data_IF_357005644293
#
_entry.id   IF_357005644293
#
_cell.length_a   1.000
_cell.length_b   1.000
_cell.length_c   1.000
_cell.angle_alpha   90.00
_cell.angle_beta   90.00
_cell.angle_gamma   90.00
#
_symmetry.space_group_name_H-M   'P 1'
#
loop_
_entity.id
_entity.type
_entity.pdbx_description
1 polymer ?
#
# COMPACT_ATOMS: atom_id res chain seq x y z
N UNK A 1 4.77 -17.81 -22.75
CA UNK A 1 4.53 -17.37 -21.54
C UNK A 1 4.26 -15.88 -21.09
N UNK A 2 3.02 -15.09 -20.91
CA UNK A 2 3.46 -13.58 -20.58
C UNK A 2 3.94 -13.44 -19.61
N UNK A 3 4.18 -14.02 -18.27
CA UNK A 3 5.40 -14.01 -17.40
C UNK A 3 6.71 -14.79 -17.31
N UNK A 4 7.67 -13.66 -17.74
CA UNK A 4 8.82 -14.51 -17.10
C UNK A 4 9.92 -13.58 -16.32
N UNK A 5 11.12 -14.29 -15.73
CA UNK A 5 11.83 -13.79 -14.74
C UNK A 5 13.26 -14.04 -15.03
N UNK A 6 14.06 -13.33 -15.03
CA UNK A 6 15.46 -13.13 -15.24
C UNK A 6 16.34 -12.82 -13.96
N UNK A 7 16.97 -13.94 -13.41
CA UNK A 7 18.31 -13.39 -12.16
C UNK A 7 19.19 -13.28 -12.89
N UNK A 8 19.67 -11.46 -12.88
CA UNK A 8 21.46 -11.26 -13.52
C UNK A 8 22.38 -11.94 -12.24
N UNK A 9 24.13 -11.97 -12.88
CA UNK A 9 24.90 -12.61 -12.23
C UNK A 9 24.81 -11.87 -10.95
N UNK A 10 24.87 -10.47 -10.73
CA UNK A 10 24.32 -9.54 -9.73
C UNK A 10 23.85 -9.85 -8.84
N UNK A 11 22.80 -10.37 -9.14
CA UNK A 11 21.64 -10.40 -7.66
C UNK A 11 20.50 -9.95 -8.42
N UNK A 12 20.35 -9.11 -9.44
CA UNK A 12 19.52 -7.96 -9.70
C UNK A 12 18.17 -8.87 -10.74
N UNK A 13 16.81 -8.79 -9.92
CA UNK A 13 15.74 -9.46 -10.45
C UNK A 13 15.05 -9.25 -11.48
N UNK A 14 15.07 -9.40 -12.95
CA UNK A 14 14.36 -8.57 -14.29
C UNK A 14 13.04 -9.56 -14.51
N UNK A 15 11.52 -8.46 -13.77
CA UNK A 15 10.17 -9.34 -14.29
C UNK A 15 9.68 -8.87 -15.55
N UNK A 16 9.26 -9.69 -16.38
CA UNK A 16 7.98 -9.37 -17.02
C UNK A 16 6.73 -9.84 -17.74
N UNK A 17 6.06 -8.94 -17.65
CA UNK A 17 4.79 -9.51 -18.13
C UNK A 17 4.34 -8.85 -19.48
N UNK A 18 4.01 -9.78 -20.79
CA UNK A 18 4.17 -9.27 -21.72
C UNK A 18 2.72 -9.21 -22.19
N UNK A 19 1.79 -7.77 -22.54
CA UNK A 19 0.46 -7.85 -22.96
C UNK A 19 0.71 -7.29 -24.51
N UNK A 20 -0.08 -8.45 -25.47
CA UNK A 20 0.11 -8.65 -26.79
C UNK A 20 -1.51 -7.81 -27.17
N UNK A 21 -1.03 -6.67 -27.91
CA UNK A 21 -2.15 -5.71 -28.39
C UNK A 21 -2.56 -4.28 -27.64
N UNK A 22 -1.09 -4.22 -26.85
CA UNK A 22 -1.29 -2.69 -26.13
C UNK A 22 0.02 -2.15 -27.35
N UNK A 23 -0.16 -0.62 -27.10
CA UNK A 23 0.86 0.38 -27.24
C UNK A 23 1.69 0.58 -26.26
N UNK A 24 1.42 0.15 -25.40
CA UNK A 24 2.21 1.08 -24.11
C UNK A 24 3.10 -0.08 -23.23
N UNK A 25 3.83 0.83 -22.42
CA UNK A 25 4.49 -0.45 -21.01
C UNK A 25 5.00 0.72 -20.10
N UNK A 26 4.42 -0.27 -19.06
CA UNK A 26 4.99 0.85 -17.82
C UNK A 26 6.29 -0.36 -17.36
N UNK A 27 7.78 0.66 -16.69
CA UNK A 27 8.89 0.25 -16.27
C UNK A 27 8.92 0.56 -14.81
N UNK A 28 8.91 -0.28 -13.75
CA UNK A 28 9.49 0.11 -12.79
C UNK A 28 10.66 -0.61 -11.90
N UNK A 29 11.70 0.17 -11.38
CA UNK A 29 12.89 -0.12 -10.26
C UNK A 29 11.66 -0.10 -8.60
N UNK A 30 12.22 -1.27 -8.30
CA UNK A 30 11.36 -1.09 -6.73
C UNK A 30 13.25 -1.58 -5.95
N UNK A 31 12.32 -1.55 -4.46
CA UNK A 31 13.70 -1.45 -3.85
C UNK A 31 12.94 -2.21 -2.91
N UNK A 32 13.66 -3.01 -2.24
CA UNK A 32 12.81 -3.96 -0.71
C UNK A 32 13.09 -2.90 0.69
N UNK A 33 12.79 -1.84 0.36
CA UNK A 33 12.78 -0.55 1.53
C UNK A 33 12.25 -0.18 1.34
N UNK A 34 11.01 0.35 3.07
CA UNK A 34 10.19 1.22 2.90
C UNK A 34 10.18 1.80 4.52
N UNK A 35 9.28 2.06 5.28
CA UNK A 35 8.98 2.91 6.35
C UNK A 35 9.50 1.85 7.56
N UNK A 36 9.42 0.76 7.52
CA UNK A 36 9.43 -0.17 8.42
C UNK A 36 10.65 -0.60 9.07
N UNK A 37 11.59 -0.33 7.76
CA UNK A 37 13.41 -0.25 8.43
C UNK A 37 13.87 0.63 8.75
N UNK A 38 13.09 1.76 8.96
CA UNK A 38 13.90 2.98 9.28
C UNK A 38 13.93 3.19 11.18
N UNK A 39 14.92 3.32 11.74
CA UNK A 39 14.97 3.82 13.03
C UNK A 39 14.41 4.99 13.41
N UNK A 40 13.53 4.95 14.68
CA UNK A 40 12.77 5.94 15.01
C UNK A 40 12.92 7.46 14.88
N UNK A 41 13.92 7.50 15.11
CA UNK A 41 14.98 9.23 14.50
C UNK A 41 15.09 9.47 13.66
N UNK A 42 15.12 8.56 12.48
CA UNK A 42 14.83 8.79 11.34
C UNK A 42 13.71 8.41 9.90
N UNK A 43 12.52 8.25 10.82
CA UNK A 43 11.27 8.32 10.22
C UNK A 43 10.49 8.80 9.23
N UNK A 44 10.80 8.92 8.44
CA UNK A 44 10.15 9.39 6.82
C UNK A 44 11.78 9.42 5.50
N UNK A 45 13.05 8.94 6.38
CA UNK A 45 13.72 8.89 5.29
C UNK A 45 13.70 8.20 4.04
N UNK A 46 12.86 7.25 4.44
CA UNK A 46 12.87 6.48 2.39
C UNK A 46 11.94 7.19 1.58
N UNK A 47 11.09 7.89 2.46
CA UNK A 47 9.96 9.21 1.35
C UNK A 47 11.08 9.90 0.76
N UNK A 48 12.03 10.68 1.82
CA UNK A 48 12.77 11.60 1.60
C UNK A 48 14.05 11.16 0.39
N UNK A 49 14.38 10.30 0.48
CA UNK A 49 14.88 9.64 -0.51
C UNK A 49 14.02 9.55 -1.79
N UNK A 50 13.04 9.10 -2.06
CA UNK A 50 12.19 9.01 -3.12
C UNK A 50 12.16 10.36 -3.80
N UNK A 51 11.52 11.73 -3.18
CA UNK A 51 11.73 13.15 -3.45
C UNK A 51 12.82 13.43 -4.08
N UNK A 52 14.10 12.78 -3.49
CA UNK A 52 15.40 13.29 -3.91
C UNK A 52 15.77 13.27 -5.14
N UNK A 53 15.47 11.16 -5.51
CA UNK A 53 15.76 11.07 -6.79
C UNK A 53 15.38 11.76 -8.19
N UNK A 54 14.59 12.76 -8.05
CA UNK A 54 13.69 13.18 -8.92
C UNK A 54 14.53 14.82 -9.38
N UNK A 55 15.52 15.07 -8.29
CA UNK A 55 16.08 16.45 -7.98
C UNK A 55 17.80 16.10 -8.83
N UNK A 56 17.39 15.69 -9.01
CA UNK A 56 19.02 15.45 -10.24
C UNK A 56 20.12 14.44 -10.29
N UNK A 57 21.09 14.19 -11.93
CA UNK A 57 22.05 13.18 -11.78
C UNK A 57 23.51 14.35 -12.32
N UNK A 58 24.39 13.43 -12.34
CA UNK A 58 25.48 14.26 -13.03
C UNK A 58 25.13 14.62 -14.24
N UNK A 59 24.36 13.24 -15.39
CA UNK A 59 23.99 13.81 -16.48
C UNK A 59 22.38 14.74 -16.97
N UNK A 60 21.72 14.89 -15.94
CA UNK A 60 19.77 15.70 -16.23
C UNK A 60 19.88 16.28 -14.47
N UNK A 61 19.46 17.79 -15.22
CA UNK A 61 19.53 18.28 -14.25
C UNK A 61 17.68 17.60 -13.86
N UNK A 62 16.61 18.40 -12.91
CA UNK A 62 15.29 17.96 -12.50
C UNK A 62 14.30 18.61 -13.37
N UNK A 63 14.79 19.64 -14.11
CA UNK A 63 14.45 19.72 -15.51
C UNK A 63 14.12 19.32 -16.29
N UNK A 64 15.57 18.46 -16.95
CA UNK A 64 16.23 18.05 -17.60
C UNK A 64 15.17 16.47 -17.46
N UNK A 65 15.18 15.90 -16.50
CA UNK A 65 14.13 14.82 -16.11
C UNK A 65 12.76 14.81 -16.87
N UNK A 66 11.95 15.62 -15.89
CA UNK A 66 10.51 15.99 -16.45
C UNK A 66 10.58 15.93 -17.97
N UNK A 67 10.83 17.44 -18.29
CA UNK A 67 11.29 17.38 -19.95
C UNK A 67 11.26 16.38 -20.94
N UNK A 68 12.25 15.07 -20.50
CA UNK A 68 12.54 13.97 -21.35
C UNK A 68 11.46 13.33 -21.11
N UNK A 69 10.64 13.33 -20.10
CA UNK A 69 9.46 12.16 -19.61
C UNK A 69 8.06 13.04 -20.59
N UNK A 70 8.01 14.17 -20.02
CA UNK A 70 6.74 14.97 -21.28
C UNK A 70 6.48 14.81 -22.50
N UNK A 71 7.88 15.52 -23.16
CA UNK A 71 8.45 15.17 -24.30
C UNK A 71 8.03 14.42 -25.18
N UNK A 72 8.10 12.73 -24.57
CA UNK A 72 7.24 11.31 -25.04
C UNK A 72 5.88 11.10 -25.21
N UNK A 73 5.25 12.19 -24.14
CA UNK A 73 4.07 11.91 -23.52
C UNK A 73 4.20 11.08 -22.15
N UNK A 74 4.87 10.65 -21.86
CA UNK A 74 5.60 9.47 -20.90
C UNK A 74 5.19 10.25 -19.51
N UNK A 75 4.76 9.60 -18.50
CA UNK A 75 3.85 8.92 -16.87
C UNK A 75 4.68 9.22 -16.08
N UNK A 76 5.68 9.96 -15.29
CA UNK A 76 6.92 9.32 -14.37
C UNK A 76 6.23 9.53 -12.90
N UNK A 77 5.98 8.40 -11.90
CA UNK A 77 5.33 8.51 -10.83
C UNK A 77 6.53 7.65 -9.80
N UNK A 78 6.28 7.72 -8.72
CA UNK A 78 6.94 6.77 -7.75
C UNK A 78 6.36 7.30 -6.31
N UNK A 79 6.43 5.51 -5.34
CA UNK A 79 5.53 5.88 -4.03
C UNK A 79 6.47 4.84 -3.21
N UNK A 80 6.33 5.37 -1.91
CA UNK A 80 7.14 4.70 -0.58
C UNK A 80 6.33 4.56 0.05
N UNK A 81 5.96 3.10 0.49
CA UNK A 81 4.90 2.14 1.29
C UNK A 81 6.00 1.78 2.57
N UNK A 82 5.19 0.96 3.79
CA UNK A 82 6.27 0.29 5.07
C UNK A 82 7.51 -0.66 4.22
N UNK A 83 6.80 -1.16 3.37
CA UNK A 83 8.22 -2.70 2.89
C UNK A 83 8.81 -2.12 1.78
N UNK A 84 8.69 -1.34 0.94
CA UNK A 84 9.24 -1.13 -0.35
C UNK A 84 8.70 0.05 -0.79
N UNK A 85 9.69 0.25 -1.94
CA UNK A 85 9.33 1.98 -2.33
C UNK A 85 9.73 1.49 -3.98
N UNK A 86 9.16 2.13 -4.81
CA UNK A 86 9.31 1.98 -6.45
C UNK A 86 9.15 3.51 -6.93
N UNK A 87 10.29 3.56 -8.08
CA UNK A 87 10.27 4.37 -9.42
C UNK A 87 9.50 3.80 -10.91
N UNK A 88 8.66 4.55 -11.15
CA UNK A 88 7.98 3.42 -12.51
C UNK A 88 7.73 4.72 -13.46
N UNK A 89 7.86 4.51 -14.63
CA UNK A 89 7.31 5.11 -15.40
C UNK A 89 6.56 4.38 -16.79
N UNK A 90 5.11 5.00 -17.01
CA UNK A 90 4.31 4.43 -18.49
C UNK A 90 4.42 5.44 -19.80
N UNK A 91 5.03 4.54 -20.70
CA UNK A 91 5.08 5.03 -21.62
C UNK A 91 5.05 4.29 -23.16
N UNK A 92 4.63 4.81 -24.16
CA UNK A 92 4.53 4.41 -25.55
C UNK A 92 5.95 3.04 -25.99
N UNK A 93 5.18 1.90 -25.85
CA UNK A 93 6.59 0.74 -26.03
C UNK A 93 7.26 1.00 -26.57
N UNK A 94 7.79 1.86 -27.87
CA UNK A 94 8.91 2.18 -28.52
C UNK A 94 10.20 3.00 -27.48
N UNK A 95 9.64 3.77 -26.49
CA UNK A 95 9.97 4.74 -25.65
C UNK A 95 10.61 4.00 -24.21
N UNK A 96 10.19 2.82 -24.01
CA UNK A 96 11.07 2.06 -22.89
C UNK A 96 12.14 2.05 -23.15
N UNK A 97 12.99 1.99 -23.76
CA UNK A 97 15.09 2.29 -23.52
C UNK A 97 15.11 3.80 -23.03
N UNK A 98 14.25 4.93 -23.53
CA UNK A 98 14.75 5.48 -22.37
C UNK A 98 13.65 5.94 -21.02
N UNK A 99 12.59 5.50 -20.97
CA UNK A 99 12.20 5.07 -19.93
C UNK A 99 13.35 4.38 -18.71
N UNK A 100 13.44 3.45 -19.22
CA UNK A 100 14.58 2.46 -18.41
C UNK A 100 15.92 3.47 -17.99
N UNK A 101 16.67 4.28 -19.04
CA UNK A 101 17.91 5.43 -18.79
C UNK A 101 17.42 5.93 -17.82
N UNK A 102 16.21 6.96 -18.38
CA UNK A 102 15.83 7.76 -17.20
C UNK A 102 16.02 7.35 -15.95
N UNK A 103 15.23 6.67 -15.57
CA UNK A 103 14.62 5.76 -14.38
C UNK A 103 16.17 5.07 -13.61
N UNK A 104 16.96 4.76 -14.55
CA UNK A 104 17.94 3.60 -14.22
C UNK A 104 19.32 4.95 -13.35
N UNK A 105 19.30 6.16 -14.25
CA UNK A 105 19.90 6.94 -13.84
C UNK A 105 19.84 8.00 -12.61
N UNK A 106 18.63 8.52 -12.44
CA UNK A 106 17.96 8.83 -11.08
C UNK A 106 18.00 7.92 -10.13
N UNK A 107 17.54 6.23 -10.28
CA UNK A 107 18.01 5.69 -9.21
C UNK A 107 19.31 5.05 -8.66
N UNK A 108 20.17 5.21 -9.50
CA UNK A 108 21.73 4.88 -9.56
C UNK A 108 23.07 5.88 -9.48
N UNK A 109 22.43 7.35 -9.47
CA UNK A 109 23.14 8.41 -9.26
C UNK A 109 22.56 9.88 -9.01
N UNK A 110 21.91 9.62 -7.97
CA UNK A 110 21.30 10.84 -7.17
C UNK A 110 22.44 11.75 -6.94
N UNK A 111 21.77 12.74 -7.26
CA UNK A 111 22.91 14.09 -6.71
C UNK A 111 23.03 14.41 -5.34
N UNK A 112 21.75 14.42 -4.37
CA UNK A 112 21.37 14.79 -3.09
C UNK A 112 22.12 16.40 -2.67
N UNK A 113 21.70 16.87 -3.96
CA UNK A 113 22.25 18.54 -3.54
C UNK A 113 22.11 19.04 -2.65
N UNK A 114 22.55 19.75 -1.43
CA UNK A 114 22.23 20.24 -0.39
C UNK A 114 21.37 21.40 -0.90
N UNK A 115 20.87 22.34 -1.59
CA UNK A 115 20.01 22.95 -1.79
C UNK A 115 19.38 22.49 -2.11
N UNK A 116 19.01 21.78 -3.14
CA UNK A 116 17.11 20.58 -4.06
C UNK A 116 17.13 20.32 -1.76
N UNK A 117 17.67 19.48 -1.71
CA UNK A 117 17.25 18.91 -0.31
C UNK A 117 16.32 19.34 0.61
N UNK A 118 17.42 20.97 0.67
CA UNK A 118 16.82 21.75 2.04
C UNK A 118 15.02 22.58 1.45
N UNK A 119 14.61 22.60 -0.19
CA UNK A 119 13.73 22.82 -0.65
C UNK A 119 12.30 21.75 -0.36
N UNK A 120 12.94 20.10 -0.79
CA UNK A 120 12.41 19.30 -0.35
C UNK A 120 11.91 18.68 0.74
N UNK A 121 13.17 19.36 1.99
CA UNK A 121 12.52 18.80 3.56
C UNK A 121 11.06 20.13 3.38
N UNK A 122 11.14 21.06 3.00
CA UNK A 122 10.13 22.00 3.20
C UNK A 122 8.68 21.87 2.43
N UNK A 123 9.27 20.76 1.49
CA UNK A 123 7.87 20.10 0.35
C UNK A 123 7.11 19.63 1.43
N UNK A 124 8.07 18.23 1.62
CA UNK A 124 7.43 17.23 2.43
C UNK A 124 7.19 18.06 3.91
N UNK A 125 7.62 18.93 4.84
CA UNK A 125 6.74 19.43 6.13
C UNK A 125 5.70 20.18 5.68
N UNK A 126 5.39 20.49 4.38
CA UNK A 126 3.75 21.20 3.40
C UNK A 126 3.29 20.01 3.81
N UNK A 127 3.25 18.74 2.88
CA UNK A 127 2.75 17.58 2.83
C UNK A 127 2.11 16.80 4.23
N UNK A 128 3.12 16.85 5.17
CA UNK A 128 2.92 16.15 6.48
C UNK A 128 1.63 17.58 7.59
N UNK A 129 1.52 18.60 6.93
CA UNK A 129 0.45 19.69 7.36
C UNK A 129 -0.59 19.32 6.50
N UNK A 130 -0.64 19.12 5.64
CA UNK A 130 -1.66 18.64 4.24
C UNK A 130 -2.36 17.11 4.62
N UNK A 131 -1.51 16.49 5.36
CA UNK A 131 -2.53 14.99 5.42
C UNK A 131 -2.75 15.38 6.95
N UNK A 132 -2.21 16.00 7.87
CA UNK A 132 -2.89 16.40 9.58
C UNK A 132 -4.42 17.24 9.09
N UNK A 133 -4.44 17.87 7.65
CA UNK A 133 -5.54 18.69 7.59
C UNK A 133 -6.48 17.48 6.74
N UNK A 134 -6.01 16.16 6.70
CA UNK A 134 -7.33 15.73 6.03
C UNK A 134 -7.50 14.05 6.99
N UNK A 135 -8.33 14.52 7.88
CA UNK A 135 -8.58 13.38 8.57
C UNK A 135 -9.24 12.18 8.39
N UNK A 136 -9.92 12.08 7.14
CA UNK A 136 -10.35 10.59 6.20
C UNK A 136 -8.95 10.07 5.69
N UNK A 137 -8.07 10.56 5.31
CA UNK A 137 -7.17 10.24 5.12
C UNK A 137 -5.57 9.79 6.35
N UNK A 138 -5.64 10.60 7.33
CA UNK A 138 -5.49 10.68 8.46
C UNK A 138 -5.56 9.41 9.57
N UNK A 139 -6.79 8.90 9.34
CA UNK A 139 -7.71 8.25 10.56
C UNK A 139 -6.97 6.71 10.09
N UNK A 140 -6.44 6.37 8.71
CA UNK A 140 -5.58 5.24 8.62
C UNK A 140 -4.78 4.40 9.67
N UNK A 141 -3.42 5.88 9.08
CA UNK A 141 -2.26 5.86 9.96
C UNK A 141 -2.72 5.57 11.24
N UNK A 142 -3.62 6.73 12.12
CA UNK A 142 -3.46 6.61 13.31
C UNK A 142 -4.19 5.17 13.57
N UNK A 143 -5.53 4.61 12.75
CA UNK A 143 -5.62 3.16 13.30
C UNK A 143 -4.26 1.85 13.25
N UNK A 144 -3.22 2.52 12.53
CA UNK A 144 -2.49 1.72 12.48
C UNK A 144 -1.61 1.63 13.66
N UNK A 145 -1.31 2.91 13.97
CA UNK A 145 -0.42 3.27 15.10
C UNK A 145 -1.56 3.05 16.45
N UNK A 146 -2.83 3.11 16.90
CA UNK A 146 -3.49 2.60 17.69
C UNK A 146 -3.29 0.74 18.01
N UNK A 147 -3.06 0.13 16.75
CA UNK A 147 -3.35 -1.00 16.80
C UNK A 147 -1.79 -1.82 17.05
N UNK A 148 -0.88 -0.96 16.27
CA UNK A 148 0.59 -1.20 16.63
C UNK A 148 1.09 -0.29 17.04
N UNK A 149 1.00 -0.08 18.17
CA UNK A 149 1.64 0.74 19.13
C UNK A 149 3.11 0.34 19.31
N UNK A 150 4.10 1.16 19.46
CA UNK A 150 5.47 1.09 19.14
C UNK A 150 6.67 -0.11 18.41
N UNK A 151 5.41 -0.21 16.79
CA UNK A 151 5.91 -0.62 15.93
C UNK A 151 6.01 0.10 14.79
N UNK A 152 7.16 0.13 13.68
CA UNK A 152 7.39 0.76 12.93
C UNK A 152 6.52 0.60 11.83
N UNK A 153 5.58 -0.80 11.80
CA UNK A 153 4.41 -0.77 10.68
C UNK A 153 3.15 -0.55 11.24
N UNK A 154 3.32 0.39 12.24
CA UNK A 154 2.13 1.48 13.00
C UNK A 154 2.67 3.03 12.76
N UNK A 155 3.99 3.25 12.55
CA UNK A 155 4.35 4.76 12.19
C UNK A 155 4.08 5.00 10.49
N UNK A 156 4.07 6.52 10.64
CA UNK A 156 3.36 7.24 9.39
C UNK A 156 4.77 7.22 8.50
N UNK A 157 4.43 6.64 7.39
CA UNK A 157 5.46 6.25 6.03
C UNK A 157 5.80 7.76 5.80
N UNK A 158 5.35 9.10 5.76
CA UNK A 158 5.95 10.34 5.84
C UNK A 158 6.92 11.30 6.77
N UNK A 159 7.10 10.21 7.88
CA UNK A 159 7.52 10.48 9.56
C UNK A 159 6.95 11.88 9.65
N UNK A 160 7.50 12.38 11.31
CA UNK A 160 7.16 13.26 11.75
C UNK A 160 7.73 14.70 10.92
N UNK A 161 7.55 15.77 11.48
CA UNK A 161 8.20 17.07 11.19
C UNK A 161 9.87 17.18 12.06
N UNK A 162 9.55 16.69 13.53
CA UNK A 162 10.77 16.25 13.91
C UNK A 162 12.02 15.42 13.56
N UNK A 163 11.55 14.49 12.99
CA UNK A 163 12.42 12.86 12.09
C UNK A 163 13.15 13.86 11.20
N UNK A 164 12.23 14.31 9.89
CA UNK A 164 12.32 14.57 8.82
C UNK A 164 13.12 16.40 8.82
N UNK A 165 13.34 16.70 9.69
CA UNK A 165 14.52 17.95 10.13
C UNK A 165 15.97 17.31 10.51
N UNK A 166 15.72 16.06 11.06
CA UNK A 166 17.25 15.75 12.15
C UNK A 166 17.61 15.13 10.97
N UNK A 167 17.39 14.73 9.30
CA UNK A 167 17.95 13.89 8.37
C UNK A 167 18.49 14.68 7.27
N UNK A 168 19.73 14.52 7.06
CA UNK A 168 20.66 15.53 6.24
C UNK A 168 20.98 14.22 4.62
N UNK A 169 21.66 15.20 4.04
CA UNK A 169 22.12 14.52 2.78
C UNK A 169 22.78 13.28 2.84
N UNK A 170 23.74 13.52 3.89
CA UNK A 170 24.52 12.13 4.50
C UNK A 170 24.27 10.86 4.51
N UNK A 171 22.87 11.32 5.62
CA UNK A 171 21.94 10.58 5.68
C UNK A 171 21.08 9.52 4.72
N UNK A 172 20.76 10.52 3.60
CA UNK A 172 20.17 9.75 2.69
C UNK A 172 21.02 8.49 2.15
N UNK A 173 22.54 9.31 1.57
CA UNK A 173 23.45 8.21 0.79
C UNK A 173 23.96 7.32 2.36
N UNK A 174 23.99 6.95 2.76
CA UNK A 174 23.83 6.33 4.26
C UNK A 174 23.17 5.25 3.63
N UNK A 175 21.62 5.53 3.81
CA UNK A 175 20.48 4.95 3.83
C UNK A 175 20.01 4.29 2.23
N UNK A 176 20.57 4.88 1.69
CA UNK A 176 20.64 4.11 0.17
C UNK A 176 21.76 2.67 0.09
N UNK A 177 22.92 3.11 0.51
CA UNK A 177 23.90 2.34 0.75
C UNK A 177 23.49 1.19 1.08
N UNK A 178 22.79 1.32 2.16
CA UNK A 178 22.81 -0.20 3.01
C UNK A 178 21.16 -0.59 2.75
N UNK A 179 20.61 -0.08 1.90
CA UNK A 179 19.55 -0.95 1.00
C UNK A 179 19.17 -1.30 -0.05
N UNK A 180 19.77 -0.18 -0.88
CA UNK A 180 19.40 -0.41 -2.45
C UNK A 180 20.95 -0.93 -2.91
N UNK A 181 20.70 -2.31 -3.20
CA UNK A 181 21.86 -3.25 -3.51
C UNK A 181 21.47 -3.82 -4.85
N UNK A 182 21.90 -5.19 -5.47
CA UNK A 182 21.39 -6.05 -6.53
C UNK A 182 20.17 -7.34 -6.11
N UNK A 183 20.41 -7.89 -4.87
CA UNK A 183 19.96 -8.35 -4.14
C UNK A 183 18.47 -8.19 -3.36
N UNK A 184 18.57 -6.64 -3.31
CA UNK A 184 17.31 -5.96 -2.61
C UNK A 184 16.27 -4.75 -3.92
N UNK A 185 17.08 -5.54 -5.12
CA UNK A 185 16.19 -4.26 -6.03
C UNK A 185 15.50 -5.30 -7.35
N UNK A 186 14.66 -4.78 -7.37
CA UNK A 186 13.94 -5.82 -9.25
C UNK A 186 13.52 -4.26 -10.06
N UNK A 187 13.80 -4.79 -11.01
CA UNK A 187 13.11 -4.10 -12.67
C UNK A 187 11.94 -4.93 -12.84
N UNK A 188 10.80 -4.32 -12.84
CA UNK A 188 9.50 -4.64 -13.68
C UNK A 188 9.39 -4.06 -14.47
N UNK A 189 8.44 -4.86 -15.52
CA UNK A 189 8.45 -4.15 -16.63
C UNK A 189 7.02 -5.16 -16.99
N UNK A 190 5.18 -4.37 -17.52
CA UNK A 190 4.41 -4.83 -18.04
C UNK A 190 4.00 -4.17 -19.05
N UNK A 191 3.50 -4.88 -20.49
CA UNK A 191 2.89 -4.28 -21.43
C UNK A 191 2.92 -4.87 -22.78
N UNK A 192 3.66 -4.02 -23.86
CA UNK A 192 4.29 -4.19 -24.98
C UNK A 192 5.71 -4.42 -25.08
N UNK A 193 6.22 -5.75 -24.75
CA UNK A 193 7.68 -5.76 -24.17
C UNK A 193 8.00 -7.25 -24.69
N UNK A 194 9.02 -7.54 -24.70
CA UNK A 194 9.80 -8.68 -25.26
C UNK A 194 11.38 -8.68 -24.29
N UNK A 195 10.92 -10.03 -23.44
CA UNK A 195 11.99 -9.99 -22.03
C UNK A 195 13.37 -10.07 -22.55
N UNK A 196 13.57 -11.01 -23.39
CA UNK A 196 14.97 -10.73 -23.69
C UNK A 196 15.81 -9.36 -24.17
N UNK A 197 15.33 -8.86 -24.41
CA UNK A 197 15.52 -7.35 -25.20
C UNK A 197 15.60 -6.79 -23.84
N UNK A 198 14.14 -6.72 -23.19
CA UNK A 198 14.30 -5.85 -21.87
C UNK A 198 15.35 -5.94 -20.72
N UNK A 199 15.78 -7.75 -20.31
CA UNK A 199 17.10 -8.03 -20.00
C UNK A 199 18.21 -7.79 -20.34
N UNK A 200 18.79 -7.64 -21.85
CA UNK A 200 19.90 -6.94 -22.29
C UNK A 200 20.21 -5.43 -21.64
N UNK A 201 18.72 -4.92 -21.60
CA UNK A 201 18.96 -3.14 -21.88
C UNK A 201 19.29 -3.36 -20.03
N UNK A 202 18.44 -3.34 -19.26
CA UNK A 202 18.74 -3.99 -17.91
C UNK A 202 20.04 -4.21 -17.18
N UNK A 203 20.74 -4.68 -17.98
CA UNK A 203 21.78 -5.19 -17.79
C UNK A 203 22.72 -4.31 -18.37
N UNK A 204 22.86 -3.83 -19.85
CA UNK A 204 23.74 -2.88 -20.02
C UNK A 204 23.47 -1.13 -19.25
N UNK A 205 22.47 -1.11 -18.42
CA UNK A 205 22.06 0.33 -17.71
C UNK A 205 22.33 -0.17 -15.89
N UNK A 206 22.68 -1.42 -15.79
CA UNK A 206 22.82 -1.97 -14.40
C UNK A 206 24.54 -2.65 -14.30
N UNK A 207 25.18 -2.43 -15.56
CA UNK A 207 26.31 -3.71 -15.31
C UNK A 207 27.40 -2.94 -14.58
N UNK A 208 27.27 -1.82 -13.69
CA UNK A 208 28.40 -1.14 -12.31
C UNK A 208 27.59 -1.20 -11.03
N UNK A 209 26.24 -2.01 -11.09
CA UNK A 209 25.53 -1.77 -9.95
C UNK A 209 25.99 -3.32 -9.03
N UNK A 210 26.74 -3.34 -7.99
CA UNK A 210 27.18 -4.22 -7.36
C UNK A 210 27.28 -4.18 -5.93
N UNK A 211 27.37 -5.08 -5.20
CA UNK A 211 27.38 -5.51 -3.81
C UNK A 211 26.29 -6.13 -3.91
N UNK A 212 25.53 -6.00 -2.09
CA UNK A 212 24.69 -7.02 -1.59
C UNK A 212 24.08 -6.42 -0.35
N UNK A 213 22.97 -6.26 0.15
CA UNK A 213 22.38 -5.34 1.33
C UNK A 213 22.16 -6.25 2.14
N UNK A 214 21.87 -6.69 3.61
CA UNK A 214 21.29 -7.16 4.49
C UNK A 214 19.79 -6.83 3.62
N UNK A 215 18.91 -8.04 3.71
CA UNK A 215 17.70 -7.47 3.51
C UNK A 215 16.95 -7.42 4.92
N UNK A 216 15.44 -6.75 4.63
CA UNK A 216 14.80 -6.35 6.03
C UNK A 216 14.44 -7.95 6.83
N UNK A 217 14.51 -7.58 7.95
CA UNK A 217 13.70 -8.83 8.58
C UNK A 217 12.28 -8.01 8.67
N UNK A 218 10.83 -8.69 8.35
CA UNK A 218 9.59 -7.98 8.41
C UNK A 218 9.66 -8.30 9.64
N UNK A 219 8.43 -6.79 10.25
CA UNK A 219 8.10 -7.23 11.87
C UNK A 219 7.02 -7.86 11.44
N UNK A 220 6.34 -8.44 13.02
CA UNK A 220 5.07 -9.08 13.22
C UNK A 220 4.96 -8.14 14.54
N UNK A 221 4.53 -7.64 13.77
CA UNK A 221 3.90 -6.75 15.72
C UNK A 221 3.33 -7.48 16.61
N UNK A 222 2.68 -7.47 17.67
CA UNK A 222 1.74 -7.72 18.33
C UNK A 222 0.54 -6.92 18.07
N UNK A 223 -0.75 -6.92 17.75
CA UNK A 223 -1.95 -6.62 17.47
C UNK A 223 -2.46 -6.08 18.79
N UNK A 224 -2.54 -5.62 19.41
CA UNK A 224 -3.19 -5.00 20.43
C UNK A 224 -4.11 -3.98 20.16
N UNK A 225 -5.55 -4.70 20.19
CA UNK A 225 -6.79 -3.58 20.34
C UNK A 225 -6.77 -2.56 21.60
N UNK A 226 -6.77 -1.42 20.84
CA UNK A 226 -6.67 -0.16 21.77
C UNK A 226 -7.87 0.67 21.11
N UNK A 227 -8.43 1.75 21.82
CA UNK A 227 -9.13 3.01 21.83
C UNK A 227 -8.10 4.03 21.43
N UNK A 228 -8.56 4.54 20.96
CA UNK A 228 -7.88 6.15 20.24
C UNK A 228 -9.13 7.39 20.03
N UNK A 229 -9.21 8.30 20.51
CA UNK A 229 -10.17 9.17 20.27
C UNK A 229 -9.42 10.94 19.89
N UNK A 230 -9.36 11.26 19.32
CA UNK A 230 -8.70 12.60 18.47
C UNK A 230 -9.20 13.44 18.07
N UNK A 231 -9.29 14.56 19.37
CA UNK A 231 -10.00 15.81 18.70
C UNK A 231 -9.97 16.60 17.67
N UNK A 232 -10.53 17.11 16.69
CA UNK A 232 -10.50 17.75 15.85
C UNK A 232 -11.97 18.79 15.55
N UNK A 233 -11.52 20.16 15.14
CA UNK A 233 -12.38 20.86 14.92
C UNK A 233 -12.50 20.64 13.27
N UNK A 234 -14.00 19.72 12.65
CA UNK A 234 -13.86 19.64 11.61
C UNK A 234 -15.59 19.40 11.57
N UNK A 235 -16.30 19.22 10.23
CA UNK A 235 -17.07 19.11 9.54
C UNK A 235 -17.94 17.44 10.34
N UNK A 236 -16.92 16.66 9.86
CA UNK A 236 -17.45 14.94 10.04
C UNK A 236 -16.17 14.46 10.82
N UNK A 237 -16.87 13.68 12.09
CA UNK A 237 -15.92 12.41 12.63
C UNK A 237 -15.53 11.45 11.85
N UNK A 238 -14.75 11.20 11.91
CA UNK A 238 -14.08 9.82 11.60
C UNK A 238 -14.04 9.08 12.38
N UNK A 239 -14.04 7.43 11.39
CA UNK A 239 -14.19 6.41 12.74
C UNK A 239 -13.57 5.71 12.16
N UNK A 240 -12.57 4.59 12.45
CA UNK A 240 -12.33 2.90 12.35
C UNK A 240 -12.70 2.50 12.90
N UNK A 241 -13.06 1.01 12.64
CA UNK A 241 -13.11 -0.15 14.15
C UNK A 241 -12.69 -1.07 13.27
N UNK A 242 -11.83 -1.76 13.85
CA UNK A 242 -10.86 -3.10 13.34
C UNK A 242 -10.47 -4.07 14.55
N UNK A 243 -9.94 -5.33 13.52
CA UNK A 243 -9.29 -5.90 14.47
C UNK A 243 -7.85 -6.36 13.39
N UNK A 244 -7.04 -7.46 14.67
CA UNK A 244 -6.28 -8.41 13.80
C UNK A 244 -6.65 -9.19 12.34
N UNK A 245 -5.62 -8.76 11.29
CA UNK A 245 -6.01 -9.52 9.95
C UNK A 245 -5.08 -10.24 9.46
N UNK A 246 -4.79 -11.07 8.36
CA UNK A 246 -4.20 -11.98 7.77
C UNK A 246 -3.09 -11.05 7.19
N UNK A 247 -1.46 -11.44 7.16
CA UNK A 247 -0.76 -11.31 6.23
C UNK A 247 -0.62 -11.96 4.80
N UNK A 248 0.35 -11.27 3.93
CA UNK A 248 0.25 -11.18 2.63
C UNK A 248 0.15 -12.87 1.70
N UNK A 249 0.91 -13.59 3.06
CA UNK A 249 1.32 -15.27 2.76
C UNK A 249 0.37 -16.07 3.01
N UNK A 250 -0.59 -15.68 3.86
CA UNK A 250 -1.65 -16.43 4.52
C UNK A 250 -2.68 -16.91 3.22
N UNK A 251 -3.17 -18.52 3.33
CA UNK A 251 -3.62 -19.21 2.41
C UNK A 251 -5.19 -18.45 2.48
N UNK A 252 -5.89 -18.58 3.88
CA UNK A 252 -7.27 -17.74 3.92
C UNK A 252 -7.01 -16.42 3.42
N UNK A 253 -6.18 -15.97 2.81
CA UNK A 253 -6.67 -14.14 2.48
C UNK A 253 -7.36 -14.21 1.51
N UNK A 254 -7.98 -15.18 0.60
CA UNK A 254 -9.07 -15.25 -0.49
C UNK A 254 -9.92 -15.19 0.26
N UNK A 255 -9.90 -16.26 1.25
CA UNK A 255 -11.46 -16.08 2.61
C UNK A 255 -11.60 -14.63 2.91
N UNK A 256 -10.70 -13.90 3.75
CA UNK A 256 -10.70 -12.78 3.96
C UNK A 256 -11.17 -11.60 3.03
N UNK A 257 -10.84 -11.75 1.87
CA UNK A 257 -11.05 -11.50 0.93
C UNK A 257 -12.83 -11.24 0.30
N UNK A 258 -12.99 -12.66 0.43
CA UNK A 258 -14.78 -12.83 0.10
C UNK A 258 -15.50 -12.27 1.55
N UNK A 259 -14.84 -12.24 2.86
CA UNK A 259 -15.63 -11.36 3.70
C UNK A 259 -15.33 -10.21 3.79
N UNK A 260 -14.32 -9.51 3.47
CA UNK A 260 -14.27 -8.09 3.16
C UNK A 260 -14.83 -7.46 1.99
N UNK A 261 -15.34 -8.36 1.28
CA UNK A 261 -16.77 -7.69 0.25
C UNK A 261 -18.25 -8.30 0.40
N UNK A 262 -17.95 -9.06 1.30
CA UNK A 262 -19.55 -9.12 1.53
C UNK A 262 -19.75 -7.88 2.70
N UNK A 263 -18.97 -7.71 3.67
CA UNK A 263 -19.40 -6.63 4.61
C UNK A 263 -19.22 -4.81 4.39
N UNK A 264 -18.01 -4.83 3.61
CA UNK A 264 -18.18 -3.49 3.46
C UNK A 264 -17.53 -3.04 2.01
N UNK A 265 -17.19 -3.97 0.91
CA UNK A 265 -16.43 -4.30 -0.55
C UNK A 265 -17.21 -3.17 -1.75
N UNK A 266 -18.30 -2.78 -1.46
CA UNK A 266 -19.52 -2.23 -2.08
C UNK A 266 -20.44 -1.88 -1.67
N UNK A 267 -21.08 -0.73 -2.91
CA UNK A 267 -22.54 -0.35 -2.30
C UNK A 267 -23.57 -1.58 -2.01
N UNK A 268 -23.38 -2.60 -2.61
CA UNK A 268 -24.23 -4.26 -1.94
C UNK A 268 -24.40 -4.98 -0.85
N UNK A 269 -22.95 -4.10 -0.21
CA UNK A 269 -22.20 -4.87 1.11
C UNK A 269 -22.94 -4.41 2.08
N UNK A 270 -22.90 -5.37 3.27
CA UNK A 270 -23.94 -4.78 4.12
C UNK A 270 -23.95 -3.92 5.46
N UNK A 271 -22.34 -3.16 5.24
CA UNK A 271 -22.66 -1.78 5.94
C UNK A 271 -23.40 -0.86 4.97
N UNK A 272 -22.95 -0.04 3.60
CA UNK A 272 -23.13 0.44 2.79
C UNK A 272 -25.02 0.03 2.41
N UNK A 273 -25.42 -1.04 2.51
CA UNK A 273 -26.62 -0.68 2.83
C UNK A 273 -27.43 -0.93 4.21
N UNK A 274 -27.02 -1.15 5.28
CA UNK A 274 -27.14 -0.53 6.30
C UNK A 274 -27.48 0.73 6.96
N UNK A 275 -26.60 0.98 6.56
CA UNK A 275 -25.65 2.46 7.68
C UNK A 275 -26.26 3.29 6.48
N UNK A 276 -25.53 3.27 5.44
CA UNK A 276 -25.70 4.74 4.51
C UNK A 276 -27.07 4.62 3.97
N UNK A 277 -27.87 3.25 3.34
CA UNK A 277 -29.08 3.30 1.96
C UNK A 277 -30.12 3.64 2.81
N UNK A 278 -30.28 2.68 4.02
CA UNK A 278 -31.24 2.43 5.12
C UNK A 278 -31.75 3.30 5.79
N UNK A 279 -29.86 3.95 6.53
CA UNK A 279 -30.53 4.56 7.61
C UNK A 279 -29.96 6.40 7.58
N UNK A 280 -28.96 6.83 5.81
CA UNK A 280 -28.69 7.95 6.05
C UNK A 280 -27.69 8.30 7.16
N UNK A 281 -26.65 7.31 7.90
CA UNK A 281 -26.06 8.19 9.20
C UNK A 281 -24.92 8.33 8.49
N UNK A 282 -24.22 8.09 7.57
CA UNK A 282 -22.69 8.24 7.31
C UNK A 282 -23.16 8.66 5.63
N UNK A 283 -21.74 9.45 4.98
CA UNK A 283 -21.45 10.03 4.09
C UNK A 283 -20.59 9.02 3.40
N UNK A 284 -19.64 8.07 4.02
CA UNK A 284 -18.73 7.40 3.24
C UNK A 284 -18.65 6.21 4.48
N UNK A 285 -19.29 4.48 3.88
CA UNK A 285 -18.79 3.20 4.45
C UNK A 285 -18.03 2.70 3.85
N UNK A 286 -16.84 1.52 4.45
CA UNK A 286 -16.25 0.68 3.95
C UNK A 286 -15.40 -0.57 4.66
N UNK A 287 -15.13 -1.21 4.18
CA UNK A 287 -14.39 -2.45 4.74
C UNK A 287 -12.97 -2.13 4.06
N UNK A 288 -12.17 -2.91 4.77
CA UNK A 288 -10.43 -2.49 3.95
C UNK A 288 -9.65 -3.55 4.83
N UNK A 289 -8.45 -3.47 4.07
CA UNK A 289 -6.99 -4.49 4.86
C UNK A 289 -6.14 -3.91 4.31
N UNK A 290 -5.19 -3.82 5.87
CA UNK A 290 -3.86 -3.57 5.52
C UNK A 290 -2.89 -5.21 5.42
N UNK A 291 -2.64 -5.55 5.03
CA UNK A 291 -1.42 -6.45 4.59
C UNK A 291 -0.45 -6.50 4.33
N UNK A 292 0.56 -6.64 5.37
CA UNK A 292 2.37 -6.86 5.27
C UNK A 292 2.86 -8.44 5.50
N UNK A 293 4.16 -8.35 4.83
CA UNK A 293 4.74 -9.72 4.71
C UNK A 293 4.40 -10.82 6.12
N UNK A 294 4.56 -9.65 7.45
CA UNK A 294 4.05 -11.00 8.39
C UNK A 294 3.00 -9.96 9.42
N UNK A 295 2.39 -9.41 8.61
CA UNK A 295 0.84 -8.52 9.73
C UNK A 295 0.45 -8.37 8.99
N UNK A 296 -0.98 -8.24 9.87
CA UNK A 296 -2.40 -7.52 9.09
C UNK A 296 -3.40 -7.10 9.90
N UNK A 297 -4.13 -6.31 9.42
CA UNK A 297 -5.40 -5.70 9.52
C UNK A 297 -6.40 -5.86 9.09
N UNK A 298 -7.57 -5.45 9.91
CA UNK A 298 -8.70 -5.78 9.05
C UNK A 298 -9.58 -4.82 9.32
N UNK A 299 -10.33 -3.73 8.94
CA UNK A 299 -10.68 -2.76 9.46
C UNK A 299 -12.23 -1.68 8.42
N UNK A 300 -13.30 -1.68 9.30
CA UNK A 300 -14.14 -0.67 8.62
C UNK A 300 -14.29 0.58 9.00
N UNK A 301 -14.16 1.62 7.79
CA UNK A 301 -14.02 2.91 7.88
C UNK A 301 -15.36 3.77 7.96
N UNK A 302 -15.89 4.59 8.29
CA UNK A 302 -16.88 5.52 8.64
C UNK A 302 -16.89 6.93 8.47
N UNK A 303 -17.67 7.77 7.68
CA UNK A 303 -17.08 9.39 7.87
C UNK A 303 -18.79 9.50 8.10
N UNK A 304 -18.98 10.18 9.58
CA UNK A 304 -20.86 10.48 9.54
C UNK A 304 -20.25 11.97 10.47
N UNK A 305 -21.54 12.63 10.95
CA UNK A 305 -21.62 13.56 11.62
C UNK A 305 -21.47 13.13 12.85
N UNK A 306 -21.01 14.32 13.73
CA UNK A 306 -21.02 14.23 15.27
C UNK A 306 -22.02 13.81 15.85
N UNK A 307 -23.38 14.03 15.62
CA UNK A 307 -24.89 13.64 16.62
C UNK A 307 -24.51 11.96 16.03
N UNK A 308 -24.09 11.67 14.81
CA UNK A 308 -24.50 10.25 15.00
C UNK A 308 -23.54 9.06 14.76
N UNK A 309 -22.31 9.30 15.48
CA UNK A 309 -20.55 8.78 15.98
C UNK A 309 -21.09 7.72 16.54
N UNK A 310 -21.95 7.62 17.82
CA UNK A 310 -21.74 6.54 18.74
C UNK A 310 -22.83 5.29 17.60
N UNK A 311 -24.22 5.91 17.20
CA UNK A 311 -25.01 5.10 16.71
C UNK A 311 -23.73 4.45 15.08
N UNK A 312 -23.42 4.91 14.44
CA UNK A 312 -22.41 4.18 13.73
C UNK A 312 -21.62 3.48 14.06
N UNK A 313 -20.53 3.84 15.15
CA UNK A 313 -20.20 2.53 15.90
C UNK A 313 -20.98 1.47 16.43
N UNK A 314 -21.71 1.38 16.85
CA UNK A 314 -23.02 0.68 17.24
C UNK A 314 -23.51 -0.38 16.46
N UNK A 315 -24.05 0.18 15.29
CA UNK A 315 -24.33 -0.10 13.79
C UNK A 315 -22.66 -1.20 13.20
N UNK A 316 -21.88 -0.91 13.12
CA UNK A 316 -20.58 -1.51 12.50
C UNK A 316 -20.43 -2.82 13.58
N UNK A 317 -20.17 -2.69 14.84
CA UNK A 317 -20.12 -3.90 15.84
C UNK A 317 -21.25 -4.87 15.75
N UNK A 318 -22.78 -4.06 15.05
CA UNK A 318 -23.65 -5.35 15.40
C UNK A 318 -23.11 -5.90 13.86
N UNK A 319 -23.28 -5.27 12.61
CA UNK A 319 -23.01 -5.99 11.52
C UNK A 319 -21.64 -6.46 11.89
N UNK A 320 -20.48 -6.23 12.30
CA UNK A 320 -19.33 -7.58 12.58
C UNK A 320 -19.86 -8.31 13.38
N UNK A 321 -20.75 -8.79 14.53
CA UNK A 321 -21.28 -9.23 15.48
C UNK A 321 -21.99 -10.07 14.10
N UNK A 322 -22.82 -9.76 13.32
CA UNK A 322 -23.84 -10.80 12.44
C UNK A 322 -22.76 -11.43 11.36
N UNK A 323 -21.91 -10.99 10.70
CA UNK A 323 -20.74 -11.73 10.46
C UNK A 323 -20.52 -12.84 10.35
N UNK A 324 -20.23 -12.60 11.94
CA UNK A 324 -19.38 -14.33 12.83
C UNK A 324 -20.65 -15.22 12.97
N UNK A 325 -22.03 -14.74 13.70
CA UNK A 325 -22.86 -15.95 14.08
C UNK A 325 -24.02 -16.13 12.93
N UNK A 326 -24.18 -15.58 11.87
CA UNK A 326 -24.98 -15.81 10.83
C UNK A 326 -24.39 -16.17 9.25
N UNK A 327 -25.07 -17.25 9.31
CA UNK A 327 -24.63 -17.64 7.21
C UNK A 327 -24.43 -16.82 6.47
N UNK A 328 -23.54 -16.74 5.49
CA UNK A 328 -23.40 -16.01 4.22
C UNK A 328 -24.55 -16.46 3.28
N UNK A 329 -25.27 -15.73 3.07
CA UNK A 329 -26.19 -16.56 1.82
C UNK A 329 -25.90 -16.66 0.94
N UNK A 330 -26.29 -17.42 0.11
CA UNK A 330 -25.36 -17.89 -1.42
C UNK A 330 -25.36 -17.01 -2.71
N UNK A 331 -26.53 -16.48 -2.34
CA UNK A 331 -26.10 -15.18 -3.44
C UNK A 331 -25.33 -14.39 -3.26
N UNK A 332 -25.11 -13.56 -1.87
CA UNK A 332 -24.35 -12.79 -1.16
C UNK A 332 -23.25 -13.59 -1.54
N UNK A 333 -22.69 -14.41 -1.07
CA UNK A 333 -21.35 -15.08 -1.18
C UNK A 333 -20.58 -15.10 -2.75
N UNK A 334 -22.06 -15.69 -3.73
CA UNK A 334 -21.49 -15.49 -5.49
C UNK A 334 -21.00 -14.31 -5.52
N UNK A 335 -21.68 -13.03 -5.11
CA UNK A 335 -21.72 -11.83 -5.70
C UNK A 335 -20.36 -11.22 -5.04
N UNK A 336 -20.35 -11.89 -4.62
CA UNK A 336 -18.61 -11.22 -4.01
C UNK A 336 -17.43 -11.47 -4.53
N UNK A 337 -17.99 -13.32 -4.79
CA UNK A 337 -16.58 -13.60 -5.83
C UNK A 337 -16.57 -13.72 -6.91
N UNK A 338 -17.79 -13.03 -7.54
CA UNK A 338 -17.76 -12.56 -9.11
C UNK A 338 -17.01 -10.88 -9.18
N UNK A 339 -17.70 -10.31 -7.74
CA UNK A 339 -17.38 -8.91 -7.81
C UNK A 339 -15.78 -9.19 -7.48
N UNK A 340 -15.05 -9.77 -7.02
CA UNK A 340 -13.47 -9.59 -6.76
C UNK A 340 -12.88 -9.80 -7.81
N UNK A 341 -13.66 -11.08 -8.59
CA UNK A 341 -12.81 -11.87 -10.00
C UNK A 341 -13.09 -10.68 -11.24
N UNK A 342 -14.02 -9.89 -11.07
CA UNK A 342 -14.15 -8.89 -12.06
C UNK A 342 -13.42 -7.49 -11.70
N UNK A 343 -13.46 -7.26 -10.69
CA UNK A 343 -12.20 -5.85 -10.76
C UNK A 343 -10.63 -6.63 -10.74
N UNK A 344 -10.80 -7.51 -10.11
CA UNK A 344 -9.19 -8.12 -10.50
C UNK A 344 -8.84 -7.97 -12.20
N UNK A 345 -9.78 -8.70 -12.72
CA UNK A 345 -9.62 -8.77 -14.40
C UNK A 345 -9.64 -6.82 -15.10
N UNK A 346 -10.78 -5.97 -14.68
CA UNK A 346 -10.93 -4.85 -15.03
C UNK A 346 -9.57 -4.28 -14.42
N UNK A 347 -8.77 -4.66 -13.49
CA UNK A 347 -7.47 -3.56 -13.20
C UNK A 347 -6.35 -4.22 -13.59
N UNK A 348 -6.29 -5.60 -14.40
CA UNK A 348 -4.94 -6.04 -14.93
C UNK A 348 -5.25 -5.66 -16.63
N UNK A 349 -6.22 -4.71 -17.16
CA UNK A 349 -6.04 -3.94 -18.21
C UNK A 349 -4.61 -3.22 -17.91
N UNK A 350 -4.76 -2.39 -17.08
CA UNK A 350 -3.90 -1.19 -17.07
C UNK A 350 -2.03 -2.20 -16.96
N UNK A 351 -1.55 -1.62 -17.92
CA UNK A 351 0.18 -2.06 -17.54
C UNK A 351 0.95 -1.63 -16.62
N UNK A 352 0.29 -0.38 -15.91
CA UNK A 352 0.97 0.28 -14.71
C UNK A 352 0.46 -1.01 -13.94
N UNK A 353 -0.62 -1.43 -13.29
CA UNK A 353 -1.24 -2.13 -12.14
C UNK A 353 -0.61 -3.50 -12.43
N UNK A 354 -0.49 -3.83 -13.74
CA UNK A 354 0.41 -5.32 -13.70
C UNK A 354 1.44 -5.58 -13.31
N UNK A 355 2.71 -3.83 -13.75
CA UNK A 355 3.72 -3.83 -13.09
C UNK A 355 3.80 -3.62 -11.79
N UNK A 356 2.91 -2.93 -11.04
CA UNK A 356 3.14 -3.53 -9.63
C UNK A 356 2.60 -4.48 -9.09
N UNK A 357 2.21 -5.13 -9.49
CA UNK A 357 1.48 -6.26 -8.94
C UNK A 357 2.58 -7.38 -9.01
N UNK A 358 3.64 -7.37 -10.36
CA UNK A 358 4.87 -8.14 -10.66
C UNK A 358 6.10 -7.74 -9.40
N UNK A 359 6.15 -6.59 -9.04
CA UNK A 359 7.01 -5.97 -7.95
C UNK A 359 6.32 -6.41 -6.42
N UNK A 360 5.30 -6.47 -6.29
CA UNK A 360 4.45 -6.91 -5.07
C UNK A 360 4.72 -7.89 -4.46
N UNK A 361 4.04 -9.09 -5.44
CA UNK A 361 4.27 -10.26 -5.53
C UNK A 361 5.70 -10.92 -5.64
N UNK A 362 6.79 -10.46 -6.06
CA UNK A 362 8.39 -11.19 -5.70
C UNK A 362 8.79 -10.56 -4.59
N UNK A 363 8.26 -9.58 -4.11
CA UNK A 363 9.04 -8.92 -2.29
C UNK A 363 7.65 -9.90 -1.48
N UNK A 364 6.51 -9.83 -1.48
CA UNK A 364 5.94 -10.74 -0.81
C UNK A 364 5.81 -12.17 -0.99
N UNK A 365 6.20 -12.52 -1.97
CA UNK A 365 5.76 -13.91 -2.24
C UNK A 365 6.85 -14.99 -2.72
N UNK A 366 7.63 -14.28 -3.16
CA UNK A 366 9.04 -14.55 -3.79
C UNK A 366 8.70 -15.49 -5.75
N UNK A 367 7.51 -15.19 -5.88
CA UNK A 367 6.50 -15.97 -7.17
C UNK A 367 5.82 -14.61 -7.86
N UNK A 368 6.02 -15.14 -9.25
CA UNK A 368 4.01 -14.58 -9.71
C UNK A 368 3.16 -15.83 -9.18
N UNK A 369 2.08 -14.84 -8.73
CA UNK A 369 0.39 -15.53 -8.99
C UNK A 369 0.19 -14.79 -9.93
N UNK A 370 -0.63 -15.82 -11.21
CA UNK A 370 -1.80 -15.38 -12.50
C UNK A 370 -2.85 -14.95 -11.55
N UNK A 371 -3.30 -14.45 -12.97
CA UNK A 371 -5.03 -14.32 -12.55
C UNK A 371 -5.70 -15.68 -12.62
N UNK A 372 -5.54 -16.37 -13.48
CA UNK A 372 -6.18 -17.78 -13.47
C UNK A 372 -6.10 -18.36 -12.07
N UNK A 373 -4.71 -18.22 -11.26
CA UNK A 373 -4.48 -18.87 -9.97
C UNK A 373 -5.38 -18.13 -8.98
N UNK A 374 -5.34 -17.04 -8.70
CA UNK A 374 -6.38 -15.96 -7.76
C UNK A 374 -7.70 -16.15 -7.88
N UNK A 375 -8.30 -16.55 -9.43
CA UNK A 375 -9.86 -16.90 -9.47
C UNK A 375 -9.82 -18.63 -8.73
N UNK A 376 -8.80 -19.12 -9.41
CA UNK A 376 -9.54 -20.52 -8.73
C UNK A 376 -9.70 -20.17 -7.18
N UNK A 377 -8.66 -20.00 -6.63
CA UNK A 377 -8.53 -19.97 -5.23
C UNK A 377 -9.85 -19.03 -4.60
N UNK A 378 -10.23 -18.28 -5.34
CA UNK A 378 -11.37 -17.52 -4.74
C UNK A 378 -13.08 -18.27 -4.95
N UNK A 379 -12.81 -18.77 -5.93
CA UNK A 379 -13.63 -19.95 -6.63
C UNK A 379 -14.14 -21.42 -5.17
N UNK A 380 -12.53 -21.38 -4.90
CA UNK A 380 -12.80 -22.31 -3.98
C UNK A 380 -12.73 -22.19 -2.33
N UNK A 381 -12.94 -20.57 -1.82
CA UNK A 381 -13.48 -20.49 -1.11
C UNK A 381 -14.83 -20.76 -0.61
N UNK A 382 -15.53 -20.94 0.48
CA UNK A 382 -16.21 -21.62 0.67
C UNK A 382 -16.93 -20.67 2.08
N UNK A 383 -18.24 -20.59 2.00
CA UNK A 383 -19.09 -19.72 3.18
C UNK A 383 -18.89 -20.76 4.60
N UNK A 384 -18.49 -21.30 4.74
CA UNK A 384 -17.66 -21.79 6.44
C UNK A 384 -16.23 -21.32 6.59
N UNK A 385 -15.39 -21.69 5.49
CA UNK A 385 -14.09 -20.60 5.83
C UNK A 385 -14.07 -19.44 5.90
N UNK A 386 -15.07 -18.49 4.99
CA UNK A 386 -15.43 -17.43 5.72
C UNK A 386 -15.89 -16.80 6.99
N UNK A 387 -17.35 -17.76 7.51
CA UNK A 387 -17.89 -17.74 8.74
C UNK A 387 -16.79 -17.81 9.73
N UNK A 388 -15.85 -19.08 9.32
CA UNK A 388 -14.75 -19.71 10.31
C UNK A 388 -13.63 -18.19 10.76
N UNK A 389 -13.06 -17.87 9.83
CA UNK A 389 -12.34 -16.57 9.79
C UNK A 389 -13.39 -15.33 10.35
N UNK A 390 -14.10 -14.97 9.83
CA UNK A 390 -14.78 -13.96 10.91
C UNK A 390 -14.83 -13.96 12.35
N UNK A 391 -15.51 -15.38 12.78
CA UNK A 391 -14.89 -15.92 14.36
C UNK A 391 -14.30 -15.45 14.69
N UNK A 392 -13.05 -16.13 14.50
CA UNK A 392 -11.70 -15.95 14.89
C UNK A 392 -11.32 -14.39 14.33
N UNK A 393 -11.53 -13.47 13.38
CA UNK A 393 -11.03 -12.20 13.57
C UNK A 393 -11.55 -11.22 14.38
N UNK A 394 -13.16 -11.38 14.31
CA UNK A 394 -14.43 -10.25 14.51
C UNK A 394 -14.73 -10.19 15.68
N UNK A 395 -14.02 -11.16 17.06
CA UNK A 395 -14.39 -11.14 18.32
C UNK A 395 -14.55 -9.71 18.56
N UNK A 396 -15.18 -9.19 19.63
CA UNK A 396 -15.37 -8.20 20.71
C UNK A 396 -13.91 -7.19 20.99
N UNK A 397 -12.85 -9.07 21.37
CA UNK A 397 -12.03 -8.31 22.49
C UNK A 397 -11.15 -7.93 22.07
N UNK A 398 -10.82 -8.26 20.10
CA UNK A 398 -9.96 -8.36 19.34
C UNK A 398 -10.15 -6.62 18.32
N UNK A 399 -11.76 -6.03 18.79
CA UNK A 399 -11.46 -5.09 18.07
C UNK A 399 -11.14 -3.84 18.91
N UNK A 400 -10.25 -2.42 17.76
CA UNK A 400 -9.89 -1.61 18.47
C UNK A 400 -10.73 -0.18 17.82
N UNK A 401 -10.28 0.83 18.22
CA UNK A 401 -11.64 2.13 17.82
C UNK A 401 -10.48 3.31 17.81
N UNK A 402 -10.68 4.36 16.52
CA UNK A 402 -9.64 5.15 16.44
C UNK A 402 -11.00 6.25 15.72
N UNK A 403 -10.60 7.26 16.35
CA UNK A 403 -11.74 8.34 16.16
C UNK A 403 -10.92 9.70 15.94
N UNK A 404 -11.26 10.58 14.91
CA UNK A 404 -10.67 11.81 14.20
C UNK A 404 -12.00 12.66 14.06
N UNK A 405 -12.65 13.63 15.07
CA UNK A 405 -13.09 14.67 15.25
C UNK A 405 -13.58 15.80 15.66
N UNK A 406 -14.91 15.92 16.19
CA UNK A 406 -14.97 17.06 16.89
C UNK A 406 -16.07 16.57 18.43
N UNK A 407 -15.40 15.04 18.73
CA UNK A 407 -15.62 14.39 19.61
C UNK A 407 -15.12 13.92 20.89
N UNK A 408 -15.74 14.37 21.66
CA UNK A 408 -15.16 14.30 23.09
C UNK A 408 -14.89 12.66 23.42
N UNK A 409 -13.61 12.09 24.41
CA UNK A 409 -13.76 10.68 23.89
C UNK A 409 -14.89 10.22 25.61
N UNK A 410 -15.09 10.58 26.14
CA UNK A 410 -16.42 10.69 27.40
C UNK A 410 -17.45 10.78 26.55
N UNK A 411 -17.39 10.83 25.68
CA UNK A 411 -19.13 10.91 25.17
C UNK A 411 -19.00 9.44 24.20
N UNK A 412 -17.98 8.60 23.92
CA UNK A 412 -18.33 7.33 23.35
C UNK A 412 -18.06 6.59 24.32
N UNK A 413 -19.51 5.36 23.85
CA UNK A 413 -19.36 4.25 24.71
C UNK A 413 -19.07 3.08 23.92
N UNK A 414 -17.84 2.39 24.72
CA UNK A 414 -16.74 1.56 23.92
C UNK A 414 -17.11 0.40 25.11
N UNK A 415 -17.80 0.47 26.26
CA UNK A 415 -18.19 -0.54 27.03
C UNK A 415 -18.36 -2.02 26.55
N UNK A 416 -18.76 -2.31 25.33
CA UNK A 416 -19.18 -3.29 24.48
C UNK A 416 -18.12 -4.27 24.47
N UNK A 417 -16.57 -4.28 24.27
CA UNK A 417 -15.96 -4.47 23.99
C UNK A 417 -15.33 -5.41 25.07
N UNK A 418 -15.55 -5.62 26.56
CA UNK A 418 -14.51 -5.55 28.15
C UNK A 418 -15.82 -6.52 28.78
N UNK A 419 -17.05 -7.29 27.68
CA UNK A 419 -17.72 -8.20 28.00
C UNK A 419 -17.83 -9.49 27.57
#
# INVERSE_FOLDING_TARGET
QMYRKTTLPSGLRVLTEAMPGVRSATVGIWAEVGSAVEPHERRGISHLVEHMLFKGTPRRSAREIAETMDGVGGNMNAFTDKETTCYYAKVIDRHVPLALDVLSDMFLHPLFDPQEFAKEQQVILEEIKMYEDSPDDLIHDLFLQTMWSGSSLGEPTIGFEETVLAVNPQDLRSHMRAHYAPNSVVVAAAGNIEHDRFVELVGERFAEFEGSSVLPVPESPATTPARHVRFKDSEQAHVVIGSRGLDVADERRYALSVLDTVVGGGMSSRLFQEIREKRGLVYSVYSFQAAYRRAGLFGVYAGTSQKNVQSCIDLIVEQLAAARSMPIGNDEFRLAQEHIKGNLTLSLESTSSRMIRLGRNEFALGRHVDSEEVEARIDGVTPDEVQELARELLIDENLGLTIIGPVDESAIDWSRTAA
#
